data_IF_158604813816
#
_entry.id   IF_158604813816
#
_cell.length_a   1.000
_cell.length_b   1.000
_cell.length_c   1.000
_cell.angle_alpha   90.00
_cell.angle_beta   90.00
_cell.angle_gamma   90.00
#
_symmetry.space_group_name_H-M   'P 1'
#
loop_
_entity.id
_entity.type
_entity.pdbx_description
1 polymer ?
#
# COMPACT_ATOMS: atom_id res chain seq x y z
N UNK A 1 -0.20 19.05 16.98
CA UNK A 1 0.80 17.59 16.79
C UNK A 1 1.90 18.40 16.06
N UNK A 2 3.59 18.20 16.00
CA UNK A 2 4.26 19.11 15.44
C UNK A 2 5.00 18.03 15.13
N UNK A 3 5.30 18.89 13.70
CA UNK A 3 5.86 17.66 12.16
C UNK A 3 7.20 17.60 12.33
N UNK A 4 8.10 16.24 12.58
CA UNK A 4 9.29 16.25 13.02
C UNK A 4 9.99 14.83 12.11
N UNK A 5 10.63 14.43 12.53
CA UNK A 5 10.94 12.40 11.67
C UNK A 5 10.97 12.07 12.87
N UNK A 6 10.70 12.36 13.98
CA UNK A 6 10.50 11.04 15.21
C UNK A 6 8.89 10.38 14.71
N UNK A 7 8.03 11.46 14.67
CA UNK A 7 6.93 11.74 14.99
C UNK A 7 6.16 10.63 12.57
N UNK A 8 6.92 11.63 11.94
CA UNK A 8 6.90 10.77 10.75
C UNK A 8 7.47 9.06 10.98
N UNK A 9 8.67 8.91 11.43
CA UNK A 9 9.13 7.60 11.32
C UNK A 9 7.68 7.00 12.69
N UNK A 10 6.94 6.95 13.41
CA UNK A 10 6.01 6.76 14.29
C UNK A 10 4.99 6.45 12.92
N UNK A 11 4.53 7.42 12.29
CA UNK A 11 3.71 7.07 11.17
C UNK A 11 3.89 5.99 10.63
N UNK A 12 5.27 5.40 10.21
CA UNK A 12 5.90 4.69 9.03
C UNK A 12 5.75 3.56 9.97
N UNK A 13 5.56 3.29 11.06
CA UNK A 13 5.44 2.26 11.79
C UNK A 13 3.61 1.94 11.99
N UNK A 14 3.00 2.46 12.02
CA UNK A 14 1.34 2.49 12.14
C UNK A 14 1.17 2.08 10.44
N UNK A 15 1.87 2.71 9.40
CA UNK A 15 1.33 2.00 7.99
C UNK A 15 2.14 0.62 8.17
N UNK A 16 3.21 0.07 9.05
CA UNK A 16 3.51 -1.05 9.05
C UNK A 16 2.51 -2.02 9.35
N UNK A 17 1.70 -1.67 10.47
CA UNK A 17 0.94 -2.47 10.98
C UNK A 17 -0.26 -2.49 10.36
N UNK A 18 -0.73 -1.83 9.93
CA UNK A 18 -1.84 -1.97 8.62
C UNK A 18 -1.43 -2.47 7.40
N UNK A 19 -0.41 -2.78 7.22
CA UNK A 19 0.38 -3.63 5.91
C UNK A 19 0.60 -5.12 6.81
N UNK A 20 1.04 -5.31 8.09
CA UNK A 20 0.63 -6.77 8.74
C UNK A 20 -0.76 -7.18 8.85
N UNK A 21 -1.89 -6.20 8.74
CA UNK A 21 -3.21 -6.87 9.07
C UNK A 21 -3.53 -7.00 7.74
N UNK A 22 -3.23 -6.41 7.04
CA UNK A 22 -3.66 -6.52 5.21
C UNK A 22 -3.11 -7.74 4.79
N UNK A 23 -1.84 -7.84 4.80
CA UNK A 23 -1.35 -9.53 4.69
C UNK A 23 -1.92 -10.53 4.99
N UNK A 24 -2.74 -10.61 6.31
CA UNK A 24 -3.35 -11.55 6.88
C UNK A 24 -4.71 -11.81 5.64
N UNK A 25 -4.88 -11.00 5.42
CA UNK A 25 -6.22 -11.28 4.79
C UNK A 25 -5.93 -12.27 3.33
N UNK A 26 -7.08 -13.03 3.30
CA UNK A 26 -6.85 -14.23 2.10
C UNK A 26 -7.74 -13.95 1.12
N UNK A 27 -8.13 -13.77 0.04
CA UNK A 27 -8.88 -14.19 -1.19
C UNK A 27 -9.60 -15.71 -0.83
N UNK A 28 -11.12 -15.84 -1.12
CA UNK A 28 -11.97 -17.13 -0.87
C UNK A 28 -11.80 -18.09 -1.76
N UNK A 29 -11.57 -19.11 -1.52
CA UNK A 29 -11.22 -20.36 -2.23
C UNK A 29 -12.74 -20.29 -3.14
N UNK A 30 -12.57 -20.01 -4.54
CA UNK A 30 -13.89 -20.52 -5.01
C UNK A 30 -14.09 -21.57 -5.94
N UNK A 31 -13.10 -22.76 -5.40
CA UNK A 31 -13.22 -24.22 -6.01
C UNK A 31 -13.97 -24.61 -5.87
N UNK A 32 -14.46 -24.58 -4.32
CA UNK A 32 -15.70 -26.05 -3.76
C UNK A 32 -16.99 -24.98 -4.45
N UNK A 33 -16.81 -23.82 -4.40
CA UNK A 33 -18.44 -23.05 -5.11
C UNK A 33 -18.38 -23.18 -6.19
N UNK A 34 -17.77 -23.07 -7.03
CA UNK A 34 -17.34 -23.51 -8.71
C UNK A 34 -17.95 -25.10 -8.90
N UNK A 35 -17.35 -25.84 -8.00
CA UNK A 35 -17.81 -26.89 -8.25
C UNK A 35 -19.59 -27.38 -7.68
N UNK A 36 -20.03 -26.72 -6.85
CA UNK A 36 -21.35 -26.65 -6.55
C UNK A 36 -22.40 -26.21 -7.76
N UNK A 37 -21.45 -24.94 -8.29
CA UNK A 37 -22.42 -24.24 -9.39
C UNK A 37 -21.95 -25.03 -10.91
N UNK A 38 -21.88 -26.29 -10.91
CA UNK A 38 -21.75 -26.46 -12.25
C UNK A 38 -22.68 -26.88 -12.76
N UNK A 39 -22.57 -26.36 -14.05
CA UNK A 39 -23.45 -25.62 -15.30
C UNK A 39 -24.51 -24.24 -14.87
N UNK A 40 -23.84 -23.59 -14.30
CA UNK A 40 -24.36 -21.88 -14.99
C UNK A 40 -22.76 -21.17 -15.13
N UNK A 41 -23.08 -19.90 -15.65
CA UNK A 41 -21.95 -19.34 -16.31
C UNK A 41 -21.77 -18.75 -14.98
N UNK A 42 -21.90 -18.51 -13.94
CA UNK A 42 -21.72 -17.63 -13.15
C UNK A 42 -20.35 -18.69 -12.33
N UNK A 43 -20.46 -19.99 -12.38
CA UNK A 43 -19.06 -20.94 -12.00
C UNK A 43 -17.91 -20.59 -12.79
N UNK A 44 -18.20 -20.54 -13.79
CA UNK A 44 -16.61 -20.16 -14.77
C UNK A 44 -16.04 -18.93 -14.18
N UNK A 45 -16.78 -18.07 -13.79
CA UNK A 45 -16.33 -16.80 -13.86
C UNK A 45 -15.51 -16.72 -12.22
N UNK A 46 -16.32 -17.30 -11.06
CA UNK A 46 -15.70 -17.49 -10.12
C UNK A 46 -14.24 -17.44 -9.84
N UNK A 47 -13.64 -18.29 -10.39
CA UNK A 47 -12.09 -18.44 -10.38
C UNK A 47 -11.75 -17.15 -10.93
N UNK A 48 -11.91 -17.12 -11.76
CA UNK A 48 -11.32 -15.02 -12.67
C UNK A 48 -11.64 -13.90 -11.30
N UNK A 49 -12.64 -13.98 -10.88
CA UNK A 49 -12.98 -13.34 -9.48
C UNK A 49 -12.33 -13.48 -8.67
N UNK A 50 -12.31 -14.39 -8.06
CA UNK A 50 -10.91 -14.54 -6.84
C UNK A 50 -9.68 -14.52 -7.06
N UNK A 51 -9.20 -14.65 -8.09
CA UNK A 51 -7.52 -14.29 -8.72
C UNK A 51 -7.27 -12.40 -8.71
N UNK A 52 -8.79 -12.21 -9.15
CA UNK A 52 -8.64 -10.86 -9.27
C UNK A 52 -8.26 -10.32 -7.98
N UNK A 53 -9.86 -10.84 -6.61
CA UNK A 53 -9.38 -10.17 -5.39
C UNK A 53 -8.07 -10.80 -4.98
N UNK A 54 -6.97 -11.50 -5.08
CA UNK A 54 -6.01 -12.17 -4.85
C UNK A 54 -4.63 -10.98 -4.95
N UNK A 55 -5.13 -10.39 -6.34
CA UNK A 55 -3.88 -9.75 -6.68
C UNK A 55 -4.72 -8.56 -6.20
N UNK A 56 -5.57 -7.94 -6.20
CA UNK A 56 -5.67 -6.71 -5.74
C UNK A 56 -5.19 -6.44 -4.12
N UNK A 57 -5.69 -7.94 -3.47
CA UNK A 57 -4.87 -8.19 -1.67
C UNK A 57 -3.34 -7.65 -2.11
N UNK A 58 -2.83 -8.18 -3.23
CA UNK A 58 -1.16 -8.22 -3.02
C UNK A 58 -0.49 -6.69 -3.21
N UNK A 59 -1.54 -6.26 -4.41
CA UNK A 59 -1.15 -4.51 -4.83
C UNK A 59 -1.35 -3.75 -3.55
N UNK A 60 -2.53 -3.54 -2.72
CA UNK A 60 -2.43 -3.36 -1.57
C UNK A 60 -1.21 -3.38 -0.64
N UNK A 61 -1.21 -4.24 -0.10
CA UNK A 61 0.13 -5.11 0.51
C UNK A 61 1.22 -4.02 0.39
N UNK A 62 1.73 -4.20 -1.17
CA UNK A 62 3.11 -3.85 -1.38
C UNK A 62 2.97 -1.93 -1.45
N UNK A 63 1.51 -1.86 -1.63
CA UNK A 63 1.19 -0.07 -1.28
C UNK A 63 1.66 0.31 -0.24
N UNK A 64 1.19 -0.44 1.30
CA UNK A 64 1.78 0.20 2.73
C UNK A 64 2.91 -0.13 2.93
N UNK A 65 3.85 -1.19 2.20
CA UNK A 65 5.30 -1.24 2.12
C UNK A 65 6.02 -0.46 1.61
N UNK A 66 5.75 0.03 0.29
CA UNK A 66 5.87 1.43 -0.49
C UNK A 66 5.96 3.02 0.45
N UNK A 67 4.44 3.14 1.28
CA UNK A 67 4.00 4.11 1.71
C UNK A 67 5.25 4.32 3.06
N UNK A 68 5.49 3.32 4.20
CA UNK A 68 6.40 3.23 5.52
C UNK A 68 7.76 3.70 4.65
N UNK A 69 8.23 2.63 3.33
CA UNK A 69 9.77 3.47 3.05
C UNK A 69 9.84 4.92 2.52
N UNK A 70 8.89 5.02 2.01
CA UNK A 70 8.71 6.72 1.58
C UNK A 70 8.95 7.57 2.97
N UNK A 71 7.61 7.22 3.85
CA UNK A 71 7.90 7.93 5.14
C UNK A 71 9.36 8.03 5.96
N UNK A 72 10.10 6.27 5.92
CA UNK A 72 11.04 7.00 6.41
C UNK A 72 12.48 7.45 5.82
N UNK A 73 12.83 7.10 4.37
CA UNK A 73 13.16 8.10 3.65
C UNK A 73 13.27 9.80 3.52
N UNK A 74 12.02 9.87 4.19
CA UNK A 74 11.44 11.43 3.62
C UNK A 74 12.03 12.19 5.08
N UNK A 75 11.91 11.34 6.38
CA UNK A 75 12.12 11.67 7.73
C UNK A 75 13.73 11.64 7.63
N UNK A 76 14.62 10.77 6.95
CA UNK A 76 15.83 10.85 7.04
C UNK A 76 16.74 11.90 5.77
N UNK A 77 15.68 11.84 5.05
CA UNK A 77 16.03 13.03 4.06
C UNK A 77 16.25 14.44 4.42
N UNK A 78 15.14 14.30 5.25
CA UNK A 78 14.83 15.96 6.01
C UNK A 78 16.24 15.91 7.30
N UNK A 79 16.60 15.18 7.45
CA UNK A 79 17.58 15.73 8.55
C UNK A 79 18.81 15.45 8.14
N UNK A 80 18.80 15.27 6.62
CA UNK A 80 20.09 15.62 5.85
C UNK A 80 20.18 16.35 4.79
N UNK A 81 19.18 17.53 4.85
CA UNK A 81 19.06 18.62 3.82
C UNK A 81 19.91 19.72 4.43
N UNK A 82 21.22 20.32 3.22
CA UNK A 82 21.80 21.41 2.87
C UNK A 82 20.78 22.30 3.14
N UNK A 83 20.66 23.63 4.09
CA UNK A 83 20.25 24.71 4.45
C UNK A 83 20.00 25.40 3.89
N UNK A 84 20.43 25.74 2.22
CA UNK A 84 20.56 26.24 1.01
C UNK A 84 19.48 25.83 0.00
N UNK A 85 18.70 24.85 0.29
CA UNK A 85 17.42 23.93 -0.65
C UNK A 85 16.45 23.31 0.28
N UNK A 86 16.36 23.74 2.01
CA UNK A 86 16.14 22.95 2.90
C UNK A 86 14.17 23.06 2.19
N UNK A 87 13.26 22.16 1.94
CA UNK A 87 12.38 21.67 2.02
C UNK A 87 11.65 21.32 3.34
N UNK A 88 10.33 21.76 3.88
CA UNK A 88 9.71 21.21 4.59
C UNK A 88 9.71 19.69 4.96
N UNK A 89 9.33 18.96 5.49
CA UNK A 89 9.27 17.84 5.70
C UNK A 89 7.84 17.34 5.35
N UNK A 90 7.02 18.05 5.86
CA UNK A 90 5.23 17.59 4.77
C UNK A 90 5.18 18.10 3.63
N UNK A 91 5.93 18.85 2.68
CA UNK A 91 6.13 19.33 1.55
C UNK A 91 7.19 17.43 0.68
N UNK A 92 8.25 17.40 1.65
CA UNK A 92 8.71 15.94 0.86
C UNK A 92 8.12 14.93 1.13
N UNK A 93 7.17 14.40 2.23
CA UNK A 93 6.05 13.65 2.48
C UNK A 93 5.21 13.45 1.20
N UNK A 94 4.80 14.97 1.24
CA UNK A 94 3.48 15.18 0.20
C UNK A 94 4.02 14.56 -1.32
N UNK A 95 4.93 15.07 -1.91
CA UNK A 95 5.80 14.83 -2.99
C UNK A 95 5.77 13.21 -2.89
N UNK A 96 6.29 12.48 -2.11
CA UNK A 96 6.51 11.01 -2.17
C UNK A 96 5.45 10.37 -2.21
N UNK A 97 4.07 10.84 -1.58
CA UNK A 97 2.87 10.39 -1.84
C UNK A 97 2.09 10.51 -3.36
N UNK A 98 2.56 11.39 -3.54
CA UNK A 98 2.04 11.86 -5.04
C UNK A 98 2.07 10.96 -5.67
N UNK A 99 3.60 11.52 -6.13
CA UNK A 99 4.27 10.08 -6.75
C UNK A 99 3.88 9.04 -6.94
N UNK A 100 3.69 8.30 -5.27
CA UNK A 100 3.21 6.72 -5.46
C UNK A 100 1.69 6.55 -5.91
N UNK A 101 0.69 7.70 -5.86
CA UNK A 101 -0.31 7.90 -6.83
C UNK A 101 -0.43 7.90 -7.86
N UNK A 102 0.31 8.39 -8.43
CA UNK A 102 1.33 8.26 -10.33
C UNK A 102 1.59 7.14 -10.90
N UNK A 103 2.55 6.75 -9.80
CA UNK A 103 3.08 5.81 -10.83
C UNK A 103 1.64 4.63 -10.48
N UNK A 104 0.43 4.33 -9.62
CA UNK A 104 -0.44 3.92 -9.48
C UNK A 104 -1.70 4.02 -10.68
N UNK A 105 -2.03 5.36 -11.31
CA UNK A 105 -2.85 5.70 -11.65
C UNK A 105 -1.98 5.66 -13.47
N UNK A 106 -0.86 5.45 -13.69
CA UNK A 106 -0.20 5.14 -14.86
C UNK A 106 -0.11 3.68 -15.43
N UNK A 107 -1.20 3.07 -15.07
CA UNK A 107 -1.92 1.59 -15.87
C UNK A 107 -2.94 1.43 -16.35
#
# INVERSE_FOLDING_TARGET
MKVDPANVRQGASKVDAAEADVSKLKAPDSGGAAAGLKGFATAEALPAASDVVKTSLTVVAGRYDQMGGLLRRSADSYEHQDGKTAVSLTQMVGNGLTSLGDLNAAK
#
